data_IF_068806119131
#
_entry.id   IF_068806119131
#
_cell.length_a   1.000
_cell.length_b   1.000
_cell.length_c   1.000
_cell.angle_alpha   90.00
_cell.angle_beta   90.00
_cell.angle_gamma   90.00
#
_symmetry.space_group_name_H-M   'P 1'
#
loop_
_entity.id
_entity.type
_entity.pdbx_description
1 polymer ?
#
# COMPACT_ATOMS: atom_id res chain seq x y z
N UNK A 1 -1.81 -19.21 0.91
CA UNK A 1 -1.25 -19.39 -0.09
C UNK A 1 -0.85 -17.85 0.02
N UNK A 2 0.78 -17.66 -0.15
CA UNK A 2 1.05 -16.83 -0.52
C UNK A 2 1.28 -16.12 -1.87
N UNK A 3 1.30 -14.68 -2.52
CA UNK A 3 1.10 -13.85 -3.09
C UNK A 3 2.41 -14.48 -4.13
N UNK A 4 3.62 -14.25 -3.72
CA UNK A 4 4.52 -15.02 -4.07
C UNK A 4 4.48 -16.31 -4.87
N UNK A 5 3.71 -17.66 -4.55
CA UNK A 5 2.72 -18.92 -4.80
C UNK A 5 1.87 -18.52 -6.53
N UNK A 6 0.62 -17.62 -5.49
CA UNK A 6 -0.04 -16.92 -6.49
C UNK A 6 0.50 -16.34 -8.04
N UNK A 7 1.73 -15.93 -7.64
CA UNK A 7 2.17 -15.10 -9.10
C UNK A 7 2.55 -16.04 -9.72
N UNK A 8 3.67 -17.23 -9.60
CA UNK A 8 4.29 -17.98 -9.55
C UNK A 8 3.62 -19.05 -10.70
N UNK A 9 1.86 -19.04 -10.11
CA UNK A 9 1.19 -19.66 -10.83
C UNK A 9 0.03 -19.33 -11.80
N UNK A 10 0.00 -17.54 -11.83
CA UNK A 10 -0.52 -17.05 -13.12
C UNK A 10 -2.43 -17.35 -12.07
N UNK A 11 -2.34 -17.33 -10.66
CA UNK A 11 -3.89 -18.10 -10.06
C UNK A 11 -4.80 -16.51 -10.17
N UNK A 12 -5.74 -16.26 -10.35
CA UNK A 12 -6.42 -15.43 -9.54
C UNK A 12 -6.08 -14.25 -10.21
N UNK A 13 -5.44 -13.77 -11.36
CA UNK A 13 -4.33 -12.61 -11.57
C UNK A 13 -5.42 -12.16 -12.57
N UNK A 14 -6.21 -10.78 -12.52
CA UNK A 14 -7.20 -10.48 -13.52
C UNK A 14 -6.40 -9.05 -14.38
N UNK A 15 -5.72 -9.62 -15.33
CA UNK A 15 -5.04 -8.41 -16.50
C UNK A 15 -5.84 -7.12 -16.33
N UNK A 16 -4.71 -6.10 -16.20
CA UNK A 16 -4.95 -4.52 -16.04
C UNK A 16 -4.35 -3.66 -16.86
N UNK A 17 -5.00 -2.27 -17.23
CA UNK A 17 -4.07 -1.53 -18.19
C UNK A 17 -3.04 -0.70 -17.39
N UNK A 18 -1.67 -0.42 -17.63
CA UNK A 18 -1.11 0.10 -16.82
C UNK A 18 -1.60 2.14 -16.97
N UNK A 19 -2.61 2.20 -17.91
CA UNK A 19 -2.95 3.53 -18.04
C UNK A 19 -4.21 3.66 -16.55
N UNK A 20 -5.34 2.68 -16.25
CA UNK A 20 -6.03 2.26 -15.59
C UNK A 20 -5.43 2.56 -14.37
N UNK A 21 -4.36 1.81 -13.88
CA UNK A 21 -3.38 2.13 -12.98
C UNK A 21 -3.02 3.27 -12.45
N UNK A 22 -2.06 3.89 -13.15
CA UNK A 22 -1.98 5.52 -13.50
C UNK A 22 -3.23 6.28 -13.06
N UNK A 23 -3.97 6.27 -13.75
CA UNK A 23 -5.59 7.21 -13.55
C UNK A 23 -5.95 7.08 -12.26
N UNK A 24 -6.30 5.54 -11.61
CA UNK A 24 -6.54 5.53 -10.51
C UNK A 24 -5.65 6.20 -9.29
N UNK A 25 -4.49 6.17 -9.10
CA UNK A 25 -3.78 6.54 -8.28
C UNK A 25 -3.66 8.05 -8.63
N UNK A 26 -3.76 8.39 -9.37
CA UNK A 26 -4.04 10.29 -9.64
C UNK A 26 -5.03 10.80 -8.90
N UNK A 27 -6.31 9.67 -8.86
CA UNK A 27 -7.65 9.88 -8.45
C UNK A 27 -7.74 10.24 -6.74
N UNK A 28 -7.04 9.05 -6.26
CA UNK A 28 -6.69 9.07 -4.60
C UNK A 28 -5.74 10.01 -4.52
N UNK A 29 -4.57 10.57 -4.91
CA UNK A 29 -3.70 11.82 -4.72
C UNK A 29 -4.67 13.05 -5.20
N UNK A 30 -5.61 13.12 -5.50
CA UNK A 30 -6.18 14.25 -5.72
C UNK A 30 -7.65 14.39 -4.67
N UNK A 31 -8.06 13.17 -4.20
CA UNK A 31 -8.74 13.45 -2.66
C UNK A 31 -7.92 13.88 -1.47
N UNK A 32 -6.49 13.62 -1.76
CA UNK A 32 -6.06 13.66 -0.48
C UNK A 32 -5.22 15.32 -0.55
N UNK A 33 -5.31 15.85 -1.66
CA UNK A 33 -4.32 16.85 -2.09
C UNK A 33 -5.31 18.26 -2.31
N UNK A 34 -4.84 19.22 -1.87
CA UNK A 34 -5.82 20.58 -2.25
C UNK A 34 -5.44 21.25 -3.39
N UNK A 35 -4.46 20.63 -4.35
CA UNK A 35 -3.63 21.00 -4.90
C UNK A 35 -4.58 20.41 -6.74
N UNK A 36 -5.49 21.23 -6.89
CA UNK A 36 -5.86 21.95 -8.00
C UNK A 36 -7.02 20.84 -8.84
N UNK A 37 -7.99 21.35 -9.53
CA UNK A 37 -8.43 19.97 -10.47
C UNK A 37 -7.90 19.34 -11.77
N UNK A 38 -6.91 18.66 -11.18
CA UNK A 38 -6.64 17.77 -12.56
C UNK A 38 -7.94 16.79 -12.91
N UNK A 39 -8.14 16.20 -13.68
CA UNK A 39 -8.93 15.41 -14.89
C UNK A 39 -8.49 14.49 -15.00
N UNK A 40 -8.08 13.52 -14.45
CA UNK A 40 -7.20 12.20 -15.03
C UNK A 40 -7.94 11.49 -16.35
N UNK A 41 -9.28 12.09 -16.56
CA UNK A 41 -9.89 11.12 -17.70
C UNK A 41 -9.66 12.31 -18.64
N UNK A 42 -9.27 13.45 -18.64
CA UNK A 42 -9.30 14.57 -19.47
C UNK A 42 -7.88 14.86 -20.18
N UNK A 43 -6.57 13.66 -19.30
CA UNK A 43 -5.25 13.57 -20.24
C UNK A 43 -5.63 12.23 -20.96
N UNK A 44 -5.62 12.33 -22.09
CA UNK A 44 -5.46 11.44 -23.00
C UNK A 44 -4.56 10.71 -23.45
N UNK A 45 -3.35 10.79 -23.02
CA UNK A 45 -2.44 10.10 -23.62
C UNK A 45 -1.61 9.40 -22.36
N UNK A 46 -1.30 7.88 -22.29
CA UNK A 46 -0.39 7.23 -21.55
C UNK A 46 1.15 8.08 -20.86
N UNK A 47 1.78 8.89 -21.68
CA UNK A 47 2.81 9.34 -21.25
C UNK A 47 2.83 11.02 -20.48
N UNK A 48 1.62 11.13 -20.99
CA UNK A 48 1.27 12.25 -20.39
C UNK A 48 0.89 12.02 -18.65
N UNK A 49 0.04 11.19 -18.16
CA UNK A 49 -0.25 10.55 -17.32
C UNK A 49 0.70 10.11 -16.57
N UNK A 50 1.79 9.51 -17.13
CA UNK A 50 2.86 9.26 -16.10
C UNK A 50 3.99 10.30 -15.63
N UNK A 51 3.99 11.12 -16.86
CA UNK A 51 4.52 12.48 -16.34
C UNK A 51 3.76 13.45 -15.23
N UNK A 52 2.73 13.28 -15.73
CA UNK A 52 1.62 14.29 -14.13
C UNK A 52 1.71 13.52 -12.92
N UNK A 53 1.86 12.01 -12.60
CA UNK A 53 2.00 10.83 -11.80
C UNK A 53 3.45 11.56 -11.00
N UNK A 54 4.17 11.37 -12.00
CA UNK A 54 5.55 11.47 -11.43
C UNK A 54 5.99 12.84 -10.60
N UNK A 55 5.71 13.68 -11.50
CA UNK A 55 5.58 15.22 -10.94
C UNK A 55 5.15 15.09 -9.73
N UNK A 56 3.87 14.64 -9.29
CA UNK A 56 2.97 14.64 -8.07
C UNK A 56 3.41 13.70 -6.99
N UNK A 57 3.97 12.76 -7.15
CA UNK A 57 4.35 11.22 -6.99
C UNK A 57 6.03 10.64 -7.34
N UNK A 58 6.96 11.39 -6.69
CA UNK A 58 7.94 10.80 -7.42
C UNK A 58 8.60 9.32 -7.05
N UNK A 59 8.17 9.12 -5.62
CA UNK A 59 8.17 7.67 -5.38
C UNK A 59 7.84 6.55 -6.80
N UNK A 60 6.47 7.02 -7.41
CA UNK A 60 6.08 5.85 -8.49
C UNK A 60 6.93 5.56 -9.89
N UNK A 61 8.13 6.43 -9.86
CA UNK A 61 8.92 6.45 -10.82
C UNK A 61 9.83 4.83 -10.74
N UNK A 62 9.75 4.53 -9.38
CA UNK A 62 9.93 3.10 -9.56
C UNK A 62 9.33 2.12 -9.69
N UNK A 63 7.84 2.00 -9.68
CA UNK A 63 6.59 1.24 -10.01
C UNK A 63 6.85 1.72 -11.49
N UNK A 64 7.09 2.67 -12.48
CA UNK A 64 6.49 3.12 -13.43
C UNK A 64 8.21 3.52 -14.14
N UNK A 65 9.38 2.73 -13.92
CA UNK A 65 10.29 2.70 -14.16
C UNK A 65 10.92 2.56 -15.81
N UNK A 66 11.94 2.20 -16.27
CA UNK A 66 12.00 2.24 -17.56
C UNK A 66 11.58 1.09 -18.26
N UNK A 67 11.31 -0.48 -17.37
CA UNK A 67 10.89 -1.79 -17.57
C UNK A 67 9.31 -1.62 -17.99
N UNK A 68 8.71 -1.90 -18.57
CA UNK A 68 7.33 -2.21 -18.54
C UNK A 68 6.94 -3.29 -17.37
N UNK A 69 6.21 -2.74 -16.85
CA UNK A 69 5.16 -4.18 -15.87
C UNK A 69 3.82 -4.72 -16.03
N UNK A 70 4.05 -5.91 -16.08
CA UNK A 70 2.76 -7.10 -16.61
C UNK A 70 1.49 -6.17 -15.15
N UNK A 71 0.58 -5.85 -15.08
CA UNK A 71 -0.49 -4.64 -14.53
C UNK A 71 -1.68 -5.80 -14.57
N UNK A 72 -1.83 -5.98 -12.86
CA UNK A 72 -2.98 -6.72 -12.44
C UNK A 72 -3.86 -6.52 -11.49
N UNK A 73 -5.29 -6.58 -11.66
CA UNK A 73 -5.91 -6.27 -10.50
C UNK A 73 -6.08 -7.70 -9.49
N UNK A 74 -6.09 -7.55 -8.29
CA UNK A 74 -6.26 -8.61 -7.48
C UNK A 74 -7.02 -8.49 -5.88
N UNK A 75 -7.38 -9.53 -5.66
CA UNK A 75 -8.19 -9.21 -4.12
C UNK A 75 -6.83 -9.73 -3.11
N UNK A 76 -6.39 -9.11 -1.95
CA UNK A 76 -5.56 -9.82 -1.02
C UNK A 76 -6.56 -10.46 -0.26
N UNK A 77 -5.83 -11.49 0.22
CA UNK A 77 -6.57 -12.72 1.36
C UNK A 77 -5.62 -11.77 2.68
N UNK A 78 -5.97 -11.67 3.74
CA UNK A 78 -5.76 -11.29 5.24
C UNK A 78 -3.95 -11.69 5.27
N UNK A 79 -3.69 -13.37 4.68
CA UNK A 79 -2.37 -13.91 4.57
C UNK A 79 -1.51 -12.81 4.25
N UNK A 80 -1.82 -12.79 2.56
CA UNK A 80 -1.25 -12.07 1.73
C UNK A 80 -0.74 -10.88 1.99
N UNK A 81 -1.85 -9.88 2.38
CA UNK A 81 -1.75 -8.52 3.10
C UNK A 81 -0.65 -8.21 4.07
N UNK A 82 -0.63 -9.24 4.71
CA UNK A 82 0.48 -9.24 6.26
C UNK A 82 1.75 -9.87 5.63
N UNK A 83 1.88 -10.07 4.96
CA UNK A 83 3.27 -10.66 4.20
C UNK A 83 3.88 -9.82 3.30
N UNK A 84 2.97 -8.86 2.76
CA UNK A 84 3.51 -7.21 1.98
C UNK A 84 4.30 -6.76 3.06
N UNK A 85 5.93 -6.42 1.92
CA UNK A 85 7.05 -5.08 2.69
C UNK A 85 5.94 -4.17 2.32
N UNK A 86 6.32 -3.02 3.21
CA UNK A 86 6.38 -1.50 3.07
C UNK A 86 7.46 -1.27 2.10
N UNK A 87 7.14 0.27 1.31
CA UNK A 87 7.66 0.93 0.37
C UNK A 87 9.39 0.56 0.51
N UNK A 88 10.01 0.83 -0.56
CA UNK A 88 11.63 0.06 -0.62
C UNK A 88 12.48 1.76 -0.01
N UNK A 89 13.27 1.86 0.80
CA UNK A 89 14.39 2.71 1.22
C UNK A 89 15.33 1.80 2.41
N UNK A 90 16.12 3.01 2.50
CA UNK A 90 17.13 3.09 3.81
C UNK A 90 16.21 1.58 5.20
N UNK A 91 16.64 1.01 5.45
CA UNK A 91 16.14 -0.02 6.84
C UNK A 91 15.60 0.89 8.06
N UNK A 92 16.50 1.76 8.21
CA UNK A 92 16.83 2.98 9.23
C UNK A 92 15.52 4.35 9.39
N UNK A 93 15.15 4.20 7.91
CA UNK A 93 13.80 5.14 7.81
C UNK A 93 12.38 5.01 7.52
N UNK A 94 11.75 6.10 6.95
CA UNK A 94 9.69 5.53 7.26
C UNK A 94 9.62 4.41 8.10
N UNK A 95 8.78 3.97 7.01
CA UNK A 95 7.80 2.73 7.11
C UNK A 95 8.90 1.25 8.02
N UNK A 96 10.47 1.23 7.61
CA UNK A 96 11.10 0.34 7.56
C UNK A 96 11.44 0.46 9.23
N UNK A 97 11.81 1.55 9.24
CA UNK A 97 12.18 1.85 11.09
C UNK A 97 11.25 1.05 11.89
N UNK A 98 9.84 0.76 11.91
CA UNK A 98 9.09 0.13 12.10
C UNK A 98 9.31 -1.19 12.93
N UNK A 99 10.00 -1.98 11.83
CA UNK A 99 9.75 -3.96 12.09
C UNK A 99 11.18 -4.03 11.30
N UNK A 100 11.68 -5.17 11.59
CA UNK A 100 13.14 -5.52 11.26
C UNK A 100 13.03 -6.20 10.06
N UNK A 101 12.12 -6.48 9.30
CA UNK A 101 11.53 -7.35 8.38
C UNK A 101 10.82 -6.52 7.32
N UNK A 102 9.97 -5.72 7.99
CA UNK A 102 9.28 -4.19 6.94
C UNK A 102 8.08 -5.33 6.50
N UNK A 103 8.08 -5.84 7.44
CA UNK A 103 6.47 -6.50 7.11
C UNK A 103 5.26 -5.75 7.52
N UNK A 104 4.14 -5.49 6.31
CA UNK A 104 2.71 -4.68 6.84
C UNK A 104 2.22 -5.37 7.98
N UNK A 105 2.34 -6.79 8.28
CA UNK A 105 1.78 -7.86 9.71
C UNK A 105 2.86 -7.66 11.13
N UNK A 106 4.06 -7.30 11.13
CA UNK A 106 5.20 -7.17 11.89
C UNK A 106 5.28 -5.99 12.47
N UNK A 107 4.74 -4.65 11.20
CA UNK A 107 4.18 -2.80 11.86
C UNK A 107 3.05 -3.08 12.44
N UNK A 108 1.92 -3.22 12.12
CA UNK A 108 0.64 -3.39 12.63
C UNK A 108 0.94 -4.38 14.00
N UNK A 109 1.55 -5.27 14.40
CA UNK A 109 1.54 -6.10 15.40
C UNK A 109 2.58 -5.43 16.52
N UNK A 110 3.30 -4.28 15.99
CA UNK A 110 4.30 -3.52 16.94
C UNK A 110 3.25 -2.63 17.11
N UNK A 111 2.19 -2.03 16.52
CA UNK A 111 1.12 -0.68 16.93
C UNK A 111 0.23 -1.18 18.13
N UNK A 112 -0.61 -2.56 17.81
CA UNK A 112 -1.39 -2.71 18.48
C UNK A 112 -0.67 -3.58 19.93
N UNK A 113 0.51 -4.04 20.15
CA UNK A 113 1.48 -4.02 21.39
C UNK A 113 1.55 -2.76 22.14
N UNK A 114 1.73 -1.41 21.52
CA UNK A 114 1.89 -0.62 22.18
C UNK A 114 0.44 0.18 22.35
N UNK A 115 -0.39 -0.21 21.57
CA UNK A 115 -1.88 0.56 21.98
C UNK A 115 -2.29 -0.18 23.42
N UNK A 116 -2.03 -1.62 23.66
CA UNK A 116 -2.70 -2.29 24.62
C UNK A 116 -1.79 -2.69 25.52
N UNK A 117 -0.69 -2.07 25.77
CA UNK A 117 0.11 -1.64 26.91
C UNK A 117 -0.26 -0.53 27.78
N UNK A 118 -0.08 -1.20 29.00
CA UNK A 118 -0.69 0.30 30.01
C UNK A 118 0.47 1.13 30.42
N UNK A 119 1.77 0.98 30.02
CA UNK A 119 2.52 1.12 30.26
C UNK A 119 3.78 2.29 29.01
N UNK A 120 2.89 2.07 27.84
CA UNK A 120 3.31 2.68 26.30
C UNK A 120 2.43 3.57 25.75
N UNK A 121 2.30 4.34 24.69
CA UNK A 121 1.27 4.86 23.99
C UNK A 121 1.78 5.17 22.76
N UNK A 122 0.82 5.28 22.03
CA UNK A 122 0.91 5.29 20.31
C UNK A 122 1.73 6.54 20.13
N UNK A 123 1.53 8.11 21.02
CA UNK A 123 1.98 9.16 20.55
C UNK A 123 3.34 9.29 20.99
N UNK A 124 3.87 8.36 22.08
CA UNK A 124 5.58 7.99 22.46
C UNK A 124 6.13 7.50 20.95
N UNK A 125 5.46 6.35 20.70
CA UNK A 125 5.87 5.74 18.94
C UNK A 125 5.96 6.41 17.72
N UNK A 126 4.98 7.56 17.88
CA UNK A 126 5.02 8.70 16.57
C UNK A 126 6.11 10.09 17.13
N UNK A 127 6.43 9.47 18.39
CA UNK A 127 7.60 10.73 18.45
C UNK A 127 8.61 10.33 18.47
N UNK A 128 9.31 8.82 18.47
CA UNK A 128 10.46 7.54 18.11
C UNK A 128 10.22 7.77 16.46
N UNK A 129 9.28 7.87 15.86
CA UNK A 129 9.19 7.05 14.29
C UNK A 129 9.09 8.11 13.70
N UNK A 130 9.77 8.22 12.32
CA UNK A 130 9.44 9.38 11.29
C UNK A 130 8.04 9.19 10.74
N UNK A 131 6.99 8.59 11.16
CA UNK A 131 5.31 7.98 10.38
C UNK A 131 4.23 8.38 11.35
N UNK A 132 3.42 8.99 11.19
CA UNK A 132 2.18 9.40 11.60
C UNK A 132 1.89 7.69 11.73
N UNK A 133 1.80 7.39 13.06
CA UNK A 133 1.18 5.90 13.70
C UNK A 133 -0.37 6.29 14.14
N UNK A 134 -0.60 7.22 14.92
CA UNK A 134 -1.68 7.77 14.85
C UNK A 134 -2.78 8.01 14.16
N UNK A 135 -2.10 8.36 12.33
CA UNK A 135 -3.03 8.55 11.10
C UNK A 135 -3.35 6.43 10.65
N UNK A 136 -2.69 5.94 11.33
CA UNK A 136 -2.67 4.39 11.22
C UNK A 136 -3.67 4.10 11.89
N UNK A 137 -3.90 4.50 13.16
CA UNK A 137 -4.92 4.26 14.13
C UNK A 137 -6.33 5.03 14.11
N UNK A 138 -5.89 5.93 13.29
CA UNK A 138 -7.60 6.89 13.06
C UNK A 138 -8.46 5.93 11.82
N UNK A 139 -7.68 5.35 10.98
CA UNK A 139 -7.77 4.78 9.42
C UNK A 139 -8.38 3.25 10.15
N UNK A 140 -7.77 2.70 11.12
CA UNK A 140 -8.43 1.77 11.67
C UNK A 140 -9.20 1.65 12.58
N UNK A 141 -9.49 2.93 13.01
CA UNK A 141 -10.82 3.13 13.54
C UNK A 141 -11.78 3.76 12.78
N UNK A 142 -11.61 3.82 11.61
CA UNK A 142 -12.67 4.28 10.58
C UNK A 142 -12.80 3.13 9.57
N UNK A 143 -12.20 1.99 9.42
CA UNK A 143 -12.79 1.41 8.93
C UNK A 143 -14.16 0.64 8.56
N UNK A 144 -14.72 0.72 7.71
CA UNK A 144 -16.15 0.51 7.52
C UNK A 144 -16.23 -1.58 7.55
N UNK A 145 -17.33 -1.58 8.39
CA UNK A 145 -17.05 -3.36 8.15
C UNK A 145 -17.28 -3.98 6.86
N UNK A 146 -17.84 -3.18 6.31
CA UNK A 146 -18.36 -3.77 4.33
C UNK A 146 -16.74 -3.56 3.39
N UNK A 147 -15.59 -3.14 4.34
CA UNK A 147 -14.08 -3.17 3.66
C UNK A 147 -13.87 -1.97 3.29
N UNK A 148 -12.61 -1.55 3.19
CA UNK A 148 -11.45 -1.08 2.30
C UNK A 148 -11.96 -0.05 1.16
N UNK A 149 -12.04 1.44 0.81
CA UNK A 149 -13.11 1.96 0.30
C UNK A 149 -12.33 2.34 -0.68
N UNK A 150 -10.27 1.99 -0.50
CA UNK A 150 -9.37 2.40 -1.68
C UNK A 150 -8.48 1.13 -1.80
N UNK A 151 -8.33 1.00 -3.11
CA UNK A 151 -7.30 0.14 -3.48
C UNK A 151 -5.59 0.40 -3.31
N UNK A 152 -4.88 -0.50 -2.90
CA UNK A 152 -3.03 -0.70 -2.50
C UNK A 152 -2.93 -0.63 -4.06
N UNK A 153 -1.43 -0.62 -4.29
CA UNK A 153 -0.82 -0.24 -5.15
C UNK A 153 0.58 -0.98 -4.77
N UNK A 154 0.87 -2.21 -5.36
CA UNK A 154 2.09 -2.97 -5.30
C UNK A 154 2.46 -3.16 -6.09
N UNK A 155 3.89 -3.49 -5.74
CA UNK A 155 4.85 -4.03 -7.08
C UNK A 155 6.08 -4.91 -6.49
N UNK A 156 5.94 -6.33 -7.64
CA UNK A 156 6.92 -7.23 -7.72
C UNK A 156 8.25 -7.29 -8.34
N UNK A 157 9.37 -6.93 -8.33
CA UNK A 157 10.46 -6.97 -8.90
C UNK A 157 11.59 -8.14 -8.61
N UNK A 158 11.96 -8.78 -9.76
CA UNK A 158 12.29 -9.83 -10.02
C UNK A 158 12.61 -10.33 -8.66
N UNK A 159 13.39 -11.07 -7.98
CA UNK A 159 13.51 -11.95 -6.51
C UNK A 159 12.88 -11.13 -5.45
N UNK A 160 12.44 -9.88 -5.49
CA UNK A 160 12.24 -9.31 -3.91
C UNK A 160 11.06 -9.73 -3.97
N UNK A 161 10.24 -9.46 -2.78
CA UNK A 161 9.50 -10.10 -1.61
C UNK A 161 8.25 -8.62 -2.31
N UNK A 162 7.24 -8.82 -3.15
CA UNK A 162 6.35 -7.73 -3.29
C UNK A 162 5.51 -7.21 -2.29
N UNK A 163 5.96 -6.13 -2.22
CA UNK A 163 6.20 -4.81 -1.33
C UNK A 163 4.74 -3.47 -1.83
N UNK A 164 4.06 -2.98 -0.96
CA UNK A 164 3.10 -1.67 -1.17
C UNK A 164 3.79 -0.28 -1.65
N UNK A 165 3.87 0.23 -2.64
CA UNK A 165 4.13 1.06 -3.34
C UNK A 165 3.06 2.23 -2.56
N UNK A 166 2.21 2.40 -2.65
CA UNK A 166 1.12 3.14 -2.04
C UNK A 166 -0.07 2.48 -1.37
N UNK A 167 -0.39 3.44 -0.04
CA UNK A 167 -1.25 3.00 0.38
C UNK A 167 -0.61 2.30 2.04
N UNK A 168 0.48 2.53 2.22
CA UNK A 168 1.03 2.16 2.88
C UNK A 168 0.18 2.11 4.35
N UNK A 169 -0.02 3.17 4.81
CA UNK A 169 -0.70 3.16 6.08
C UNK A 169 -2.13 2.75 6.01
N UNK A 170 -2.86 2.78 5.13
CA UNK A 170 -3.71 1.87 4.77
C UNK A 170 -4.13 -0.04 5.20
N UNK A 171 -2.86 -0.18 3.79
CA UNK A 171 -2.47 -1.50 4.59
C UNK A 171 -2.04 -1.84 6.31
N UNK A 172 -1.41 -0.88 6.90
CA UNK A 172 -1.10 -1.16 8.11
C UNK A 172 -2.24 -1.68 9.03
N UNK A 173 -2.89 0.12 8.38
CA UNK A 173 -4.25 -0.17 9.51
C UNK A 173 -5.41 -1.27 9.02
N UNK A 174 -5.59 -1.38 7.70
CA UNK A 174 -6.26 -2.43 8.09
C UNK A 174 -5.84 -3.74 8.77
N UNK A 175 -4.55 -4.53 8.53
CA UNK A 175 -4.31 -5.49 9.59
C UNK A 175 -4.30 -5.34 10.83
N UNK A 176 -4.12 -3.95 11.57
CA UNK A 176 -4.34 -3.18 12.85
C UNK A 176 -5.86 -3.99 13.21
N UNK A 177 -6.59 -3.11 12.49
CA UNK A 177 -8.48 -3.47 12.55
C UNK A 177 -8.24 -4.92 12.76
N UNK A 178 -7.89 -6.12 11.99
CA UNK A 178 -7.88 -7.31 12.39
C UNK A 178 -7.23 -7.97 13.88
N UNK A 179 -6.47 -7.38 13.78
CA UNK A 179 -5.39 -7.39 15.24
C UNK A 179 -6.74 -7.39 16.12
N UNK A 180 -7.19 -5.81 16.40
CA UNK A 180 -8.31 -5.74 17.05
C UNK A 180 -9.75 -6.42 16.89
N UNK A 181 -9.62 -7.57 16.15
CA UNK A 181 -11.04 -8.71 15.85
C UNK A 181 -11.64 -8.21 15.31
N UNK A 182 -11.58 -7.21 14.24
CA UNK A 182 -12.70 -6.90 12.95
C UNK A 182 -12.55 -7.96 11.49
N UNK A 183 -13.48 -7.98 11.30
CA UNK A 183 -13.67 -9.00 9.49
C UNK A 183 -12.84 -8.74 8.99
N UNK A 184 -12.34 -9.46 7.90
CA UNK A 184 -11.35 -9.28 6.47
C UNK A 184 -12.46 -9.95 5.09
N UNK A 185 -13.16 -9.09 4.21
CA UNK A 185 -13.25 -9.56 3.34
C UNK A 185 -12.78 -9.36 2.36
N UNK A 186 -11.45 -8.95 2.27
CA UNK A 186 -10.76 -8.49 0.86
C UNK A 186 -9.99 -7.28 1.08
N UNK A 187 -8.83 -7.37 0.14
CA UNK A 187 -8.08 -5.84 0.15
C UNK A 187 -7.59 -5.85 -0.90
N UNK A 188 -8.65 -5.05 -2.20
CA UNK A 188 -8.16 -5.19 -3.46
C UNK A 188 -7.00 -4.09 -3.70
N UNK A 189 -6.15 -4.44 -4.63
CA UNK A 189 -4.92 -3.86 -4.96
C UNK A 189 -4.72 -4.27 -6.58
N UNK A 190 -3.80 -3.06 -6.99
CA UNK A 190 -2.69 -3.45 -8.45
C UNK A 190 -1.33 -3.62 -8.22
N UNK A 191 -1.33 -4.64 -8.78
CA UNK A 191 -0.31 -5.44 -8.82
C UNK A 191 0.51 -4.93 -9.99
N UNK A 192 1.40 -4.76 -9.91
CA UNK A 192 2.53 -4.71 -10.75
C UNK A 192 3.85 -5.54 -11.02
N UNK A 193 4.18 -6.18 -12.10
CA UNK A 193 5.08 -7.19 -11.79
C UNK A 193 6.46 -6.66 -12.95
N UNK A 194 7.26 -6.73 -12.65
CA UNK A 194 8.91 -6.39 -13.39
C UNK A 194 9.49 -7.89 -13.02
N UNK A 195 9.65 -8.12 -14.27
CA UNK A 195 10.65 -9.36 -14.60
C UNK A 195 12.25 -9.13 -14.64
#
# INVERSE_FOLDING_TARGET
MDLEERIQREEGLESVSETQVIRYWLREELDEADDGPLDADAVESQPGLREELLERKPIASRTFGAEPSDWYHVDLSEEELRDLRVVVGPHDEDWRALAEDNRVGAIAERIYEVETDETTNVAELDAETPKDVSEVVELADAIDPEGPVSRLVVAKEGDDPAYVVDGNHRAVAHVLYLLRGGEFTGQEAYLGIQG
#
